data_IF_963800334302
#
_entry.id   IF_963800334302
#
_cell.length_a   1.000
_cell.length_b   1.000
_cell.length_c   1.000
_cell.angle_alpha   90.00
_cell.angle_beta   90.00
_cell.angle_gamma   90.00
#
_symmetry.space_group_name_H-M   'P 1'
#
loop_
_entity.id
_entity.type
_entity.pdbx_description
1 polymer ?
#
# COMPACT_ATOMS: atom_id res chain seq x y z
N UNK A 1 8.82 -3.45 -10.68
CA UNK A 1 10.20 -3.39 -11.05
C UNK A 1 11.24 -2.96 -10.45
N UNK A 2 12.55 -3.51 -10.20
CA UNK A 2 13.75 -2.35 -9.72
C UNK A 2 14.90 -2.24 -10.43
N UNK A 3 15.31 -1.73 -10.79
CA UNK A 3 16.19 -0.98 -11.11
C UNK A 3 17.51 -0.37 -10.18
N UNK A 4 18.58 -1.76 -9.90
CA UNK A 4 19.35 -1.20 -8.41
C UNK A 4 20.73 -0.32 -9.38
N UNK A 5 20.90 -0.02 -10.56
CA UNK A 5 21.78 0.47 -11.04
C UNK A 5 21.44 2.18 -11.15
N UNK A 6 20.41 2.37 -11.30
CA UNK A 6 19.79 3.94 -10.75
C UNK A 6 19.05 3.82 -10.03
N UNK A 7 19.10 2.99 -8.86
CA UNK A 7 18.27 3.39 -7.73
C UNK A 7 16.87 3.53 -7.44
N UNK A 8 16.04 2.94 -8.65
CA UNK A 8 14.85 3.27 -9.23
C UNK A 8 13.88 2.05 -8.83
N UNK A 9 12.29 2.18 -7.63
CA UNK A 9 12.01 0.91 -7.33
C UNK A 9 10.70 1.67 -8.18
N UNK A 10 9.94 0.35 -8.56
CA UNK A 10 8.59 0.76 -9.44
C UNK A 10 7.65 0.16 -8.95
N UNK A 11 6.31 0.02 -8.24
CA UNK A 11 5.29 -0.75 -7.49
C UNK A 11 4.49 -0.52 -9.07
N UNK A 12 3.75 -1.32 -9.43
CA UNK A 12 2.51 -1.40 -10.82
C UNK A 12 2.71 -0.70 -11.71
N UNK A 13 4.11 -0.27 -12.22
CA UNK A 13 3.82 0.99 -12.99
C UNK A 13 4.37 2.28 -12.52
N UNK A 14 4.19 2.40 -11.12
CA UNK A 14 4.62 3.83 -10.48
C UNK A 14 5.94 3.94 -9.65
N UNK A 15 6.54 5.07 -9.88
CA UNK A 15 7.69 5.17 -9.09
C UNK A 15 7.55 5.23 -7.31
N UNK A 16 8.36 4.61 -6.81
CA UNK A 16 7.97 4.27 -5.14
C UNK A 16 8.35 6.12 -4.54
N UNK A 17 8.82 6.52 -4.94
CA UNK A 17 9.09 7.87 -4.87
C UNK A 17 7.94 8.86 -4.39
N UNK A 18 7.04 8.84 -5.67
CA UNK A 18 5.98 9.63 -6.21
C UNK A 18 4.70 8.49 -5.12
N UNK A 19 4.95 7.54 -4.95
CA UNK A 19 3.87 7.41 -3.95
C UNK A 19 4.07 7.46 -2.79
N UNK A 20 4.98 7.80 -2.00
CA UNK A 20 5.77 7.75 -0.73
C UNK A 20 5.14 8.98 -0.54
N UNK A 21 5.74 10.27 -1.15
CA UNK A 21 5.21 11.35 -1.03
C UNK A 21 3.55 11.97 -1.17
N UNK A 22 3.03 11.30 -1.87
CA UNK A 22 1.51 11.58 -2.52
C UNK A 22 0.45 10.96 -1.88
N UNK A 23 0.98 9.06 -0.89
CA UNK A 23 -0.40 8.30 -1.02
C UNK A 23 -0.51 7.29 0.41
N UNK A 24 -0.84 7.58 1.07
CA UNK A 24 -0.95 6.50 2.21
C UNK A 24 -0.74 5.25 2.00
N UNK A 25 -0.24 4.54 3.39
CA UNK A 25 0.20 3.13 3.31
C UNK A 25 -1.03 2.49 2.84
N UNK A 26 -2.02 2.52 3.26
CA UNK A 26 -3.44 1.79 3.19
C UNK A 26 -3.62 1.78 1.14
N UNK A 27 -3.15 3.03 0.55
CA UNK A 27 -3.77 3.17 -0.91
C UNK A 27 -2.15 2.11 -1.46
N UNK A 28 -1.33 2.17 -1.23
CA UNK A 28 -0.34 1.50 -1.28
C UNK A 28 -0.12 0.22 -1.62
N UNK A 29 -1.03 -0.55 0.00
CA UNK A 29 -1.16 -1.95 0.02
C UNK A 29 -2.40 -2.67 -1.02
N UNK A 30 -3.13 -1.57 -0.67
CA UNK A 30 -4.49 -1.62 -2.16
C UNK A 30 -3.78 -2.29 -3.27
N UNK A 31 -2.65 -0.86 -3.82
CA UNK A 31 -2.21 -0.84 -5.34
C UNK A 31 -1.63 -2.39 -5.20
N UNK A 32 -0.67 -3.06 -3.98
CA UNK A 32 0.20 -4.11 -4.53
C UNK A 32 -0.67 -5.46 -4.58
N UNK A 33 -1.77 -5.30 -3.28
CA UNK A 33 -3.10 -6.65 -3.43
C UNK A 33 -3.58 -6.33 -4.68
N UNK A 34 -4.26 -5.41 -5.23
CA UNK A 34 -5.41 -5.36 -6.18
C UNK A 34 -4.71 -5.01 -7.63
N UNK A 35 -3.53 -4.07 -7.50
CA UNK A 35 -2.98 -4.09 -8.97
C UNK A 35 -3.32 -2.66 -9.24
N UNK A 36 -4.60 -1.89 -8.96
CA UNK A 36 -4.88 -0.96 -9.68
C UNK A 36 -4.78 0.43 -7.78
N UNK A 37 -4.92 1.71 -8.01
CA UNK A 37 -5.50 2.18 -6.98
C UNK A 37 -6.72 2.61 -6.38
N UNK A 38 -7.12 2.61 -5.09
CA UNK A 38 -8.26 2.28 -4.60
C UNK A 38 -9.24 3.51 -5.39
N UNK A 39 -10.71 2.99 -5.25
CA UNK A 39 -11.45 4.32 -5.21
C UNK A 39 -11.67 4.67 -3.69
N UNK A 40 -12.30 5.81 -3.46
CA UNK A 40 -12.66 5.87 -1.89
C UNK A 40 -13.13 5.08 -0.79
N UNK A 41 -14.17 4.57 -1.42
CA UNK A 41 -14.70 3.25 -0.79
C UNK A 41 -14.54 2.04 -0.44
N UNK A 42 -13.18 1.61 -1.65
CA UNK A 42 -12.32 0.40 -1.43
C UNK A 42 -11.40 0.86 -0.32
N UNK A 43 -10.98 2.16 -0.37
CA UNK A 43 -10.47 2.72 0.65
C UNK A 43 -10.51 2.34 2.13
N UNK A 44 -11.43 3.38 2.18
CA UNK A 44 -12.26 3.25 3.78
C UNK A 44 -13.12 1.34 3.80
N UNK A 45 -13.07 0.89 3.08
CA UNK A 45 -13.24 -0.76 3.68
C UNK A 45 -12.18 -1.39 3.99
N UNK A 46 -10.74 -1.28 3.37
CA UNK A 46 -9.77 -1.47 4.01
C UNK A 46 -8.70 -0.87 4.85
N UNK A 47 -9.08 0.40 5.17
CA UNK A 47 -8.37 0.67 6.41
C UNK A 47 -9.72 0.35 7.80
N UNK A 48 -10.80 -0.18 6.99
CA UNK A 48 -11.79 -0.35 8.74
C UNK A 48 -10.95 -2.03 8.93
N UNK A 49 -11.04 -2.71 7.75
CA UNK A 49 -10.65 -3.93 8.34
C UNK A 49 -9.33 -4.07 8.64
N UNK A 50 -8.12 -3.13 8.03
CA UNK A 50 -6.98 -3.28 8.53
C UNK A 50 -7.10 -2.87 9.91
N UNK A 51 -7.59 -1.80 10.76
CA UNK A 51 -8.01 -1.36 12.04
C UNK A 51 -8.53 -2.70 12.72
N UNK A 52 -9.43 -3.12 12.49
CA UNK A 52 -9.98 -4.27 13.13
C UNK A 52 -8.97 -5.77 13.44
N UNK A 53 -8.09 -5.66 12.48
CA UNK A 53 -7.03 -7.20 12.42
C UNK A 53 -5.76 -6.47 13.65
N UNK A 54 -5.31 -4.97 13.60
CA UNK A 54 -4.68 -4.34 14.61
C UNK A 54 -3.85 -5.48 15.63
N UNK A 55 -5.33 -6.10 16.40
CA UNK A 55 -5.10 -6.04 17.42
C UNK A 55 -4.34 -7.75 18.11
N UNK A 56 -3.49 -7.61 18.66
CA UNK A 56 -1.92 -8.68 18.51
C UNK A 56 -2.92 -9.84 20.05
N UNK A 57 -3.14 -10.58 19.58
CA UNK A 57 -3.57 -11.88 20.58
C UNK A 57 -2.03 -11.97 21.74
N UNK A 58 -2.71 -11.87 23.44
CA UNK A 58 -1.39 -11.90 24.06
C UNK A 58 -0.23 -13.02 24.11
N UNK A 59 1.12 -12.81 23.99
CA UNK A 59 2.02 -13.98 23.59
C UNK A 59 1.75 -14.51 25.19
N UNK A 60 1.24 -16.03 24.73
CA UNK A 60 1.17 -17.14 25.44
C UNK A 60 2.33 -17.71 26.67
#
# INVERSE_FOLDING_TARGET
>A
MVDGQNGRLVYRGYVIADLAEEMSYEEVAYLLWHGELPNRAQLEELTAELRSNRRLTPAA
#
